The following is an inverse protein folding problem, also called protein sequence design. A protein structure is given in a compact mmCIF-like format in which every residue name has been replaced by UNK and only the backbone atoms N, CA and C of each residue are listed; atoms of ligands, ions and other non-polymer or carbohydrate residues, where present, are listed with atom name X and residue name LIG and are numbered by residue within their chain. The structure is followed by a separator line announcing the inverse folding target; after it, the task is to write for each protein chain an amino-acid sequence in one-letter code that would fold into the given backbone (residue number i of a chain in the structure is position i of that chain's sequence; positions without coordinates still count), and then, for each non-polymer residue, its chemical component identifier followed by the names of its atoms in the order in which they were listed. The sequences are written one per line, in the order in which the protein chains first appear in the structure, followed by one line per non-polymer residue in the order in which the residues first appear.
data_IF_601023870392
#
_entry.id   IF_601023870392
#
_cell.length_a   1.000
_cell.length_b   1.000
_cell.length_c   1.000
_cell.angle_alpha   90.00
_cell.angle_beta   90.00
_cell.angle_gamma   90.00
#
_symmetry.space_group_name_H-M   'P 1'
#
loop_
_entity.id
_entity.type
_entity.pdbx_description
1 polymer ?
#
# COMPACT_ATOMS: atom_id res chain seq x y z
N UNK A 1 -13.34 0.70 6.03
CA UNK A 1 -12.59 1.26 5.48
C UNK A 1 -12.84 1.24 3.87
N UNK A 2 -12.01 -0.63 3.40
CA UNK A 2 -12.43 -1.08 1.99
C UNK A 2 -13.49 -0.40 1.74
N UNK A 3 -14.54 -0.68 2.22
CA UNK A 3 -16.09 -0.74 1.81
C UNK A 3 -15.84 0.84 0.90
N UNK A 4 -15.16 1.50 0.91
CA UNK A 4 -15.22 3.13 0.12
C UNK A 4 -14.03 3.45 -1.10
N UNK A 5 -13.32 2.56 -0.87
CA UNK A 5 -12.20 2.12 -2.50
C UNK A 5 -13.06 2.39 -3.92
N UNK A 6 -12.52 3.14 -4.47
CA UNK A 6 -13.09 3.27 -6.33
C UNK A 6 -12.48 2.66 -6.87
N UNK A 7 -12.86 2.54 -7.97
CA UNK A 7 -12.71 1.29 -9.07
C UNK A 7 -11.72 2.35 -9.91
N UNK A 8 -10.49 2.14 -10.35
CA UNK A 8 -9.12 2.75 -10.96
C UNK A 8 -8.57 3.28 -10.32
N UNK A 9 -9.06 3.68 -8.53
CA UNK A 9 -7.74 3.97 -7.52
C UNK A 9 -6.47 3.60 -7.24
N UNK A 10 -5.63 4.49 -7.02
CA UNK A 10 -4.69 3.89 -6.65
C UNK A 10 -4.29 3.75 -5.06
N UNK A 11 -4.00 2.60 -4.56
CA UNK A 11 -3.79 2.25 -3.11
C UNK A 11 -2.93 2.32 -2.48
N UNK A 12 -2.29 2.70 -1.33
CA UNK A 12 -1.31 2.09 -0.91
C UNK A 12 -1.80 1.63 0.39
N UNK A 13 -0.75 0.08 0.49
CA UNK A 13 -0.78 -0.47 1.89
C UNK A 13 0.60 -0.49 2.82
N UNK A 14 0.27 0.30 4.07
CA UNK A 14 1.35 0.54 4.65
C UNK A 14 1.79 -0.91 5.58
N UNK A 15 2.87 -1.66 5.35
CA UNK A 15 3.47 -2.63 6.14
C UNK A 15 2.41 -3.85 5.28
N UNK A 16 2.65 -4.23 3.86
CA UNK A 16 1.95 -5.04 3.31
C UNK A 16 2.30 -6.39 3.83
N UNK A 17 3.00 -6.21 4.48
CA UNK A 17 3.76 -8.16 4.67
C UNK A 17 3.16 -9.24 3.37
N UNK A 18 3.01 -10.27 3.78
CA UNK A 18 2.78 -11.04 2.30
C UNK A 18 1.65 -10.55 1.02
N UNK A 19 0.96 -9.49 1.09
CA UNK A 19 0.57 -8.99 0.41
C UNK A 19 -1.25 -9.60 0.62
N UNK A 20 -1.75 -9.64 2.00
CA UNK A 20 -3.29 -9.73 2.10
C UNK A 20 -4.06 -9.10 1.38
N UNK A 21 -4.26 -7.59 2.37
CA UNK A 21 -5.02 -6.88 2.13
C UNK A 21 -4.55 -5.99 0.78
N UNK A 22 -3.74 -5.80 -0.11
CA UNK A 22 -3.26 -5.57 -0.87
C UNK A 22 -3.95 -6.30 -2.07
N UNK A 23 -4.43 -7.76 -1.63
CA UNK A 23 -5.01 -8.36 -3.01
C UNK A 23 -6.56 -8.46 -2.93
N UNK A 24 -7.36 -8.14 -1.59
CA UNK A 24 -8.25 -7.88 -1.70
C UNK A 24 -8.81 -6.24 -2.17
N UNK A 25 -7.64 -5.49 -1.72
CA UNK A 25 -8.09 -3.76 -2.60
C UNK A 25 -7.55 -4.14 -4.02
N UNK A 26 -7.31 -4.97 -4.46
CA UNK A 26 -6.78 -4.88 -6.30
C UNK A 26 -7.94 -6.00 -6.83
N UNK A 27 -8.50 -6.49 -6.48
CA UNK A 27 -9.92 -7.06 -6.54
C UNK A 27 -10.55 -5.76 -6.79
N UNK A 28 -10.83 -5.13 -5.70
CA UNK A 28 -12.10 -3.92 -5.68
C UNK A 28 -11.63 -2.62 -6.45
N UNK A 29 -10.10 -2.10 -6.57
CA UNK A 29 -10.15 -0.96 -7.39
C UNK A 29 -9.99 -1.93 -9.10
N UNK A 30 -10.35 -2.92 -9.19
CA UNK A 30 -10.48 -3.40 -10.56
C UNK A 30 -9.34 -3.37 -11.76
N UNK A 31 -9.04 -3.60 -12.88
CA UNK A 31 -7.77 -3.96 -13.80
C UNK A 31 -7.49 -2.07 -14.07
N UNK A 32 -8.22 -1.42 -13.92
CA UNK A 32 -7.57 0.35 -14.11
C UNK A 32 -7.16 0.39 -13.10
N UNK A 33 -7.02 0.19 -11.81
CA UNK A 33 -6.75 0.30 -10.23
C UNK A 33 -5.34 -0.04 -10.28
N UNK A 34 -4.48 0.33 -9.41
CA UNK A 34 -3.49 -0.38 -8.83
C UNK A 34 -2.97 0.05 -7.45
N UNK A 35 -2.37 -0.78 -6.94
CA UNK A 35 -1.55 -1.21 -5.74
C UNK A 35 -0.40 -1.49 -5.15
N UNK A 36 -0.14 -0.50 -4.21
CA UNK A 36 1.53 -0.43 -3.67
C UNK A 36 1.77 -0.92 -2.18
N UNK A 37 1.94 -2.05 -1.94
CA UNK A 37 2.16 -2.78 -0.75
C UNK A 37 3.99 -1.61 -0.40
N UNK A 38 3.88 -1.16 0.56
CA UNK A 38 5.29 -1.39 1.44
C UNK A 38 5.91 -2.28 2.37
N UNK A 39 6.71 -2.69 2.93
CA UNK A 39 7.33 -3.29 4.05
C UNK A 39 8.55 -3.62 3.71
N UNK A 40 9.00 -3.48 5.43
CA UNK A 40 10.75 -2.56 5.72
C UNK A 40 11.11 -4.23 5.33
N UNK A 41 10.76 -5.27 5.36
CA UNK A 41 11.30 -6.88 5.14
C UNK A 41 11.40 -7.18 3.99
N UNK A 42 12.93 -7.57 3.79
CA UNK A 42 12.83 -8.62 2.27
C UNK A 42 12.19 -9.50 1.94
N UNK A 43 12.44 -10.30 2.84
CA UNK A 43 11.83 -11.88 3.05
C UNK A 43 10.11 -11.37 2.69
N UNK A 44 9.24 -10.64 3.46
CA UNK A 44 7.78 -10.74 3.11
C UNK A 44 7.69 -9.71 1.57
N UNK A 45 8.28 -8.62 0.91
CA UNK A 45 8.44 -8.23 -0.08
C UNK A 45 8.47 -9.33 -1.25
N UNK A 46 9.40 -10.12 -1.20
CA UNK A 46 9.76 -11.65 -1.99
C UNK A 46 8.37 -12.35 -1.62
N UNK A 47 8.27 -12.43 -0.59
CA UNK A 47 7.05 -13.21 -0.38
C UNK A 47 5.22 -12.54 -0.97
N UNK A 48 5.55 -11.07 -0.97
CA UNK A 48 4.36 -10.87 -1.45
C UNK A 48 4.43 -10.73 -3.13
N UNK A 49 5.49 -10.51 -3.77
CA UNK A 49 5.79 -10.59 -4.84
C UNK A 49 5.37 -12.35 -5.92
N UNK A 50 6.41 -13.30 -4.81
CA UNK A 50 5.52 -14.59 -5.09
C UNK A 50 3.99 -15.13 -5.18
N UNK A 51 3.62 -14.20 -4.76
CA UNK A 51 2.01 -14.96 -3.99
C UNK A 51 1.12 -13.80 -4.97
N UNK A 52 1.77 -12.42 -5.66
CA UNK A 52 0.96 -11.83 -6.85
C UNK A 52 1.12 -12.63 -8.05
N UNK A 53 2.26 -13.30 -9.00
CA UNK A 53 2.80 -14.27 -9.40
C UNK A 53 1.76 -15.04 -9.13
N UNK A 54 1.72 -15.78 -8.34
CA UNK A 54 0.69 -17.12 -8.17
C UNK A 54 -0.56 -16.46 -9.09
N UNK A 55 -1.03 -15.86 -7.80
CA UNK A 55 -2.63 -15.12 -8.24
C UNK A 55 -2.68 -14.42 -9.36
N UNK A 56 -1.79 -14.25 -10.34
CA UNK A 56 -2.46 -13.57 -11.36
C UNK A 56 -2.59 -12.06 -11.73
N UNK A 57 -1.81 -11.65 -10.42
CA UNK A 57 -2.62 -9.67 -10.07
C UNK A 57 -1.14 -8.71 -10.52
N UNK A 58 -1.85 -8.39 -12.12
CA UNK A 58 -1.43 -7.46 -13.00
C UNK A 58 -1.38 -5.62 -12.69
N UNK A 59 -2.21 -5.82 -11.00
CA UNK A 59 -2.45 -4.33 -10.66
C UNK A 59 -2.06 -4.24 -9.86
N UNK A 60 -0.68 -4.84 -9.01
CA UNK A 60 -0.16 -4.91 -7.28
C UNK A 60 1.56 -4.50 -8.26
N UNK A 61 2.11 -4.05 -7.38
CA UNK A 61 3.26 -3.96 -7.05
C UNK A 61 3.95 -3.98 -5.36
N UNK A 62 5.01 -4.39 -5.21
CA UNK A 62 5.36 -4.32 -3.66
C UNK A 62 6.92 -3.39 -3.86
N UNK A 63 6.92 -3.00 -2.86
CA UNK A 63 8.42 -2.11 -2.46
C UNK A 63 8.71 -2.33 -1.64
N UNK A 64 10.07 -2.31 -0.90
CA UNK A 64 10.94 -2.65 -0.02
C UNK A 64 11.13 -1.06 0.23
N UNK A 65 10.85 -0.75 2.15
CA UNK A 65 10.87 0.76 2.16
C UNK A 65 10.29 0.91 3.93
N UNK A 66 10.71 1.63 4.33
CA UNK A 66 9.83 2.15 5.84
C UNK A 66 8.92 2.99 6.06
N UNK A 67 7.27 3.02 6.56
CA UNK A 67 6.48 3.78 6.38
C UNK A 67 6.61 5.13 6.96
N UNK A 68 7.68 5.35 7.77
CA UNK A 68 8.29 6.55 7.90
C UNK A 68 9.19 7.79 7.05
N UNK A 69 9.69 6.94 5.69
CA UNK A 69 10.46 7.03 4.74
C UNK A 69 9.82 6.36 3.39
N UNK A 70 8.78 7.00 2.98
CA UNK A 70 7.91 5.82 1.75
C UNK A 70 8.94 6.23 0.40
N UNK A 71 8.55 4.94 -0.40
CA UNK A 71 9.57 5.10 -1.64
C UNK A 71 8.40 5.26 -2.75
N UNK A 72 8.01 6.54 -2.69
CA UNK A 72 6.44 6.82 -3.50
C UNK A 72 7.02 8.46 -2.92
N UNK A 73 6.24 8.81 -4.80
CA UNK A 73 6.34 10.50 -4.98
C UNK A 73 4.98 11.13 -4.41
N UNK A 74 5.28 12.36 -3.66
CA UNK A 74 4.10 13.14 -3.49
C UNK A 74 3.06 12.89 -4.57
N UNK A 75 2.00 13.53 -3.36
CA UNK A 75 0.52 13.07 -4.47
C UNK A 75 0.36 12.10 -5.58
N UNK A 76 1.03 11.04 -5.31
CA UNK A 76 0.70 10.00 -6.34
C UNK A 76 -0.14 8.85 -5.69
N UNK A 77 -0.68 8.89 -4.85
CA UNK A 77 -2.10 8.17 -4.82
C UNK A 77 -3.40 8.83 -3.83
N UNK A 78 -4.59 7.79 -4.23
CA UNK A 78 -5.57 8.13 -3.93
C UNK A 78 -6.13 7.92 -2.53
N UNK A 79 -5.55 6.32 -2.02
CA UNK A 79 -6.09 5.99 -0.82
C UNK A 79 -4.63 5.49 -0.02
N UNK A 80 -4.57 5.28 1.22
CA UNK A 80 -3.86 4.96 2.42
C UNK A 80 -4.46 4.31 3.09
N UNK A 81 -4.24 2.60 3.20
CA UNK A 81 -4.41 1.84 3.75
C UNK A 81 -3.19 1.06 5.18
N UNK A 82 -4.00 0.90 5.88
CA UNK A 82 -2.93 0.20 7.02
C UNK A 82 -3.88 -0.84 8.05
N UNK A 83 -3.26 -1.89 8.15
CA UNK A 83 -3.73 -2.81 9.34
C UNK A 83 -2.81 -3.16 10.27
N UNK A 84 -2.75 -2.92 11.87
CA UNK A 84 -1.76 -2.55 13.23
C UNK A 84 -0.81 -2.58 13.51
N UNK A 85 -0.02 -2.19 11.34
CA UNK A 85 1.51 -1.86 11.80
C UNK A 85 1.86 -0.03 12.20
N UNK A 86 1.17 0.59 12.07
CA UNK A 86 1.18 1.78 12.56
C UNK A 86 1.68 1.86 14.35
N UNK A 87 1.22 1.22 14.83
CA UNK A 87 1.40 1.17 16.33
C UNK A 87 3.02 0.53 16.32
N UNK A 88 3.63 -0.11 15.58
CA UNK A 88 5.12 -0.35 15.58
C UNK A 88 5.67 0.30 15.02
N UNK A 89 5.64 1.50 14.79
CA UNK A 89 6.67 2.50 14.17
C UNK A 89 6.83 3.35 15.16
N UNK A 90 8.26 3.92 15.41
CA UNK A 90 8.26 4.75 17.07
C UNK A 90 8.33 6.06 16.93
N UNK A 91 7.80 6.51 14.89
CA UNK A 91 7.46 8.12 14.57
C UNK A 91 6.19 7.90 13.72
N UNK A 92 5.40 7.85 14.71
CA UNK A 92 3.76 8.15 14.55
C UNK A 92 3.81 9.27 13.65
N UNK A 93 4.29 10.36 14.42
CA UNK A 93 3.93 11.34 13.52
C UNK A 93 4.71 11.23 12.48
N UNK A 94 5.69 11.38 12.38
CA UNK A 94 6.40 11.02 10.42
C UNK A 94 5.70 10.25 9.80
N UNK A 95 5.50 8.83 10.07
CA UNK A 95 4.29 8.08 9.30
C UNK A 95 3.19 8.61 8.98
N UNK A 96 2.55 9.90 10.12
CA UNK A 96 1.35 10.31 9.32
C UNK A 96 1.69 11.36 8.13
N UNK A 97 2.95 11.85 8.77
CA UNK A 97 3.73 13.08 7.43
C UNK A 97 3.76 12.58 6.17
N UNK A 98 4.24 11.61 6.07
CA UNK A 98 4.72 10.74 5.04
C UNK A 98 3.52 10.01 4.16
N UNK A 99 1.99 9.56 4.99
CA UNK A 99 0.72 9.20 4.45
C UNK A 99 0.36 10.74 3.72
N UNK A 100 0.40 11.89 4.46
CA UNK A 100 -0.19 12.86 3.87
C UNK A 100 0.60 12.88 2.74
N UNK A 101 2.00 13.70 2.81
CA UNK A 101 2.54 13.90 1.24
C UNK A 101 1.91 12.81 0.21
N UNK A 102 2.22 11.63 -0.06
CA UNK A 102 1.61 10.40 -0.74
C UNK A 102 0.60 10.96 -1.46
N UNK A 103 0.02 11.20 -0.71
CA UNK A 103 -1.58 11.52 -0.85
C UNK A 103 -2.28 12.43 -1.88
N UNK A 104 -2.92 12.37 -2.88
CA UNK A 104 -3.33 13.38 -3.34
C UNK A 104 -4.22 14.83 -3.08
N UNK A 105 -4.07 15.82 -3.30
CA UNK A 105 -5.66 16.14 -3.05
C UNK A 105 -6.91 15.72 -2.90
N UNK A 106 -7.44 16.03 -1.53
CA UNK A 106 -8.65 14.65 -1.94
C UNK A 106 -8.57 13.28 -1.51
N UNK A 107 -7.56 12.67 -1.67
CA UNK A 107 -7.17 11.48 -1.34
C UNK A 107 -7.18 10.85 0.60
N UNK A 108 -7.49 9.28 0.68
CA UNK A 108 -8.27 9.39 2.05
C UNK A 108 -7.46 7.94 2.75
#
# INVERSE_FOLDING_TARGET
ALAAIQEGATVLDLGSGAGFDCFLAARKVGPSGRIIGVDMTPDMVEKARENAQKGNYGNVEFRLGEIEDLPIEDAAVDWVISNCVINLSPDKAKVFREAYRVLKPGGR
#
